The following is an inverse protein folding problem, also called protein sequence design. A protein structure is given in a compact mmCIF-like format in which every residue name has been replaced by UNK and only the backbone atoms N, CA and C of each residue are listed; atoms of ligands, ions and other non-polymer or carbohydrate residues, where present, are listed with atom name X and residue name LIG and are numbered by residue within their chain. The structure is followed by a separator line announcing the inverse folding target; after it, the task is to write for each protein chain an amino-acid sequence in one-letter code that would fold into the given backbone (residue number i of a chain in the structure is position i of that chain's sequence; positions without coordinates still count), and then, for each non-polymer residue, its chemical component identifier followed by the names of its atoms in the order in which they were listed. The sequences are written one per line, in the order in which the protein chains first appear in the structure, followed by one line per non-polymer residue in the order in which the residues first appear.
data_IF_241514272133
#
_entry.id   IF_241514272133
#
_cell.length_a   1.000
_cell.length_b   1.000
_cell.length_c   1.000
_cell.angle_alpha   90.00
_cell.angle_beta   90.00
_cell.angle_gamma   90.00
#
_symmetry.space_group_name_H-M   'P 1'
#
loop_
_entity.id
_entity.type
_entity.pdbx_description
1 polymer ?
#
# COMPACT_ATOMS: atom_id res chain seq x y z
N UNK A 1 0.71 -18.13 -5.94
CA UNK A 1 -0.24 -18.50 -5.01
C UNK A 1 0.32 -18.60 -3.56
N UNK A 2 1.99 -18.80 -3.45
CA UNK A 2 2.76 -18.35 -2.61
C UNK A 2 2.68 -17.18 -1.50
N UNK A 3 2.91 -16.36 -2.40
CA UNK A 3 2.94 -15.02 -2.46
C UNK A 3 1.70 -13.94 -1.85
N UNK A 4 0.50 -14.53 -2.32
CA UNK A 4 -0.66 -14.15 -2.01
C UNK A 4 -1.27 -14.32 -0.74
N UNK A 5 -0.47 -15.79 -0.49
CA UNK A 5 -1.10 -15.57 0.88
C UNK A 5 -0.12 -15.17 1.91
N UNK A 6 1.05 -15.10 1.42
CA UNK A 6 1.98 -14.05 2.45
C UNK A 6 1.59 -12.82 2.55
N UNK A 7 1.15 -12.55 1.67
CA UNK A 7 0.40 -11.19 1.91
C UNK A 7 -0.24 -10.41 2.93
N UNK A 8 -1.26 -11.60 2.12
CA UNK A 8 -2.62 -11.66 2.84
C UNK A 8 -2.00 -11.74 4.52
N UNK A 9 -1.52 -13.07 4.80
CA UNK A 9 -1.27 -12.80 6.33
C UNK A 9 -0.08 -11.64 6.85
N UNK A 10 0.57 -11.24 6.81
CA UNK A 10 1.52 -9.81 6.40
C UNK A 10 0.18 -8.75 6.96
N UNK A 11 -0.55 -8.66 6.06
CA UNK A 11 -1.72 -7.52 6.44
C UNK A 11 -2.60 -7.76 7.36
N UNK A 12 -2.61 -9.27 7.77
CA UNK A 12 -3.55 -9.41 9.38
C UNK A 12 -2.71 -9.51 10.09
N UNK A 13 -1.31 -9.27 10.29
CA UNK A 13 -0.64 -9.55 11.64
C UNK A 13 -0.36 -8.04 11.79
N UNK A 14 -0.20 -7.10 10.87
CA UNK A 14 -0.36 -5.84 10.95
C UNK A 14 -1.89 -5.11 11.63
N UNK A 15 -2.44 -5.51 11.01
CA UNK A 15 -3.86 -5.03 11.34
C UNK A 15 -4.28 -5.16 13.08
N UNK A 16 -3.87 -6.47 13.28
CA UNK A 16 -3.75 -7.18 14.27
C UNK A 16 -2.92 -6.57 15.56
N UNK A 17 -1.74 -6.31 15.24
CA UNK A 17 -0.66 -5.76 15.97
C UNK A 17 -1.14 -4.05 16.61
N UNK A 18 -1.69 -3.37 15.33
CA UNK A 18 -2.33 -2.07 15.36
C UNK A 18 -3.53 -2.17 16.28
N UNK A 19 -4.30 -2.89 16.09
CA UNK A 19 -5.03 -3.27 17.52
C UNK A 19 -5.12 -2.88 18.71
N UNK A 20 -4.30 -3.61 18.71
CA UNK A 20 -3.37 -4.03 20.22
C UNK A 20 -2.59 -2.94 20.61
N UNK A 21 -2.30 -1.92 19.89
CA UNK A 21 -1.47 -0.66 20.27
C UNK A 21 -0.11 -1.02 20.10
N UNK A 22 0.06 -1.89 19.74
CA UNK A 22 1.87 -2.57 19.44
C UNK A 22 2.51 -1.70 18.67
N UNK A 23 2.18 -0.81 17.51
CA UNK A 23 2.14 0.00 16.58
C UNK A 23 1.63 1.10 17.00
N UNK A 24 2.71 2.32 17.19
CA UNK A 24 2.21 3.77 16.99
C UNK A 24 1.51 4.14 15.49
N UNK A 25 0.68 5.42 15.21
CA UNK A 25 0.61 5.50 13.77
C UNK A 25 1.17 5.62 12.49
N UNK A 26 2.76 6.32 12.95
CA UNK A 26 3.61 6.62 12.23
C UNK A 26 4.43 4.97 11.61
N UNK A 27 5.03 4.24 12.44
CA UNK A 27 5.54 3.22 12.46
C UNK A 27 4.51 2.03 11.28
N UNK A 28 3.20 2.04 11.92
CA UNK A 28 1.78 1.51 10.71
C UNK A 28 1.71 1.54 9.48
N UNK A 29 2.25 2.74 9.61
CA UNK A 29 1.91 3.70 8.23
C UNK A 29 3.29 3.47 7.30
N UNK A 30 4.40 3.24 7.67
CA UNK A 30 5.50 3.09 7.23
C UNK A 30 5.37 1.36 6.52
N UNK A 31 5.15 0.97 7.67
CA UNK A 31 5.03 -0.84 7.10
C UNK A 31 3.79 -1.35 6.25
N UNK A 32 2.72 -0.48 6.24
CA UNK A 32 1.62 -0.67 4.84
C UNK A 32 2.43 0.01 3.99
N UNK A 33 3.54 0.94 3.74
CA UNK A 33 4.05 1.43 2.49
C UNK A 33 4.68 0.06 2.71
N UNK A 34 5.36 -0.38 2.93
CA UNK A 34 6.82 -1.48 2.99
C UNK A 34 5.73 -2.58 2.11
N UNK A 35 4.88 -3.14 2.54
CA UNK A 35 3.53 -3.93 2.11
C UNK A 35 3.21 -4.04 0.76
N UNK A 36 3.47 -2.73 0.22
CA UNK A 36 2.34 -2.08 -0.68
C UNK A 36 3.97 -2.55 -1.45
N UNK A 37 4.54 -2.13 -1.14
CA UNK A 37 6.28 -2.39 -2.04
C UNK A 37 6.58 -3.45 -2.05
N UNK A 38 6.25 -4.40 -1.09
CA UNK A 38 6.76 -5.71 -1.66
C UNK A 38 5.21 -6.76 -2.63
N UNK A 39 4.27 -6.18 -3.07
CA UNK A 39 3.54 -6.62 -3.68
C UNK A 39 3.03 -5.97 -4.76
N UNK A 40 4.08 -4.84 -4.77
CA UNK A 40 4.36 -4.06 -6.36
C UNK A 40 5.28 -5.50 -7.13
N UNK A 41 6.49 -5.56 -6.35
CA UNK A 41 7.22 -6.71 -6.74
C UNK A 41 6.43 -7.96 -7.35
N UNK A 42 5.72 -8.22 -6.46
CA UNK A 42 5.28 -9.48 -6.84
C UNK A 42 3.93 -9.52 -7.97
N UNK A 43 3.71 -8.43 -8.44
CA UNK A 43 2.05 -7.98 -9.79
C UNK A 43 3.05 -7.85 -10.81
N UNK A 44 4.66 -7.22 -10.61
CA UNK A 44 4.85 -7.10 -12.15
C UNK A 44 5.56 -8.35 -13.03
N UNK A 45 5.87 -9.18 -11.49
CA UNK A 45 6.03 -10.95 -12.34
C UNK A 45 5.21 -11.46 -12.73
N UNK A 46 3.86 -11.13 -12.07
CA UNK A 46 2.47 -12.15 -12.64
C UNK A 46 2.03 -11.72 -14.24
N UNK A 47 1.85 -12.35 -15.03
CA UNK A 47 0.70 -12.36 -16.38
C UNK A 47 -0.63 -12.32 -16.14
N UNK A 48 -1.05 -10.90 -15.62
CA UNK A 48 -2.51 -10.59 -15.15
C UNK A 48 -3.14 -10.56 -16.50
N UNK A 49 -4.10 -11.02 -16.39
CA UNK A 49 -4.94 -10.99 -17.37
C UNK A 49 -5.50 -9.72 -18.05
N UNK A 50 -5.83 -9.15 -19.26
CA UNK A 50 -5.72 -7.82 -19.45
C UNK A 50 -7.11 -7.15 -18.26
N UNK A 51 -8.74 -8.32 -18.10
CA UNK A 51 -9.71 -7.66 -17.74
C UNK A 51 -9.52 -7.80 -16.30
N UNK A 52 -8.89 -8.27 -15.58
CA UNK A 52 -8.00 -7.44 -14.44
C UNK A 52 -7.51 -6.51 -14.39
N UNK A 53 -6.29 -6.61 -15.00
CA UNK A 53 -5.94 -4.81 -15.49
C UNK A 53 -6.78 -3.59 -15.23
N UNK A 54 -7.59 -3.66 -16.29
CA UNK A 54 -8.84 -3.01 -16.11
C UNK A 54 -9.31 -2.27 -15.09
N UNK A 55 -9.00 -3.33 -14.21
CA UNK A 55 -10.08 -3.21 -13.27
C UNK A 55 -9.19 -2.87 -11.94
N UNK A 56 -8.40 -3.00 -11.68
CA UNK A 56 -6.98 -2.56 -10.90
C UNK A 56 -6.67 -1.00 -11.03
N UNK A 57 -6.54 -0.43 -12.45
CA UNK A 57 -5.99 0.46 -12.78
C UNK A 57 -6.83 1.77 -12.31
N UNK A 58 -8.16 2.12 -12.05
CA UNK A 58 -8.80 2.98 -12.06
C UNK A 58 -8.45 3.06 -10.56
N UNK A 59 -8.50 2.19 -9.20
CA UNK A 59 -8.02 1.95 -7.97
C UNK A 59 -6.90 2.61 -8.04
N UNK A 60 -5.75 2.28 -8.87
CA UNK A 60 -4.10 2.44 -8.41
C UNK A 60 -4.44 4.15 -8.88
N UNK A 61 -4.97 4.35 -9.74
CA UNK A 61 -5.23 6.37 -9.82
C UNK A 61 -5.44 6.92 -9.01
N UNK A 62 -6.61 6.76 -8.78
CA UNK A 62 -7.41 7.45 -7.30
C UNK A 62 -6.15 7.32 -6.05
N UNK A 63 -5.14 6.48 -5.72
CA UNK A 63 -4.71 5.91 -4.38
C UNK A 63 -3.80 7.17 -4.80
N UNK A 64 -2.80 6.98 -5.83
CA UNK A 64 -1.79 7.69 -6.69
C UNK A 64 -2.08 9.26 -7.05
N UNK A 65 -3.07 10.23 -7.00
CA UNK A 65 -3.29 11.22 -7.26
C UNK A 65 -3.33 11.54 -5.77
N UNK A 66 -4.68 10.61 -4.39
CA UNK A 66 -4.91 11.27 -2.95
C UNK A 66 -2.94 11.05 -2.47
N UNK A 67 -2.61 10.42 -2.84
CA UNK A 67 -0.62 10.63 -2.10
C UNK A 67 -0.24 11.67 -2.74
N UNK A 68 0.01 12.19 -4.15
CA UNK A 68 0.24 13.09 -5.03
C UNK A 68 0.21 14.39 -4.09
N UNK A 69 -1.38 14.23 -4.23
CA UNK A 69 -2.04 15.65 -3.54
C UNK A 69 -1.02 16.06 -2.59
N UNK A 70 -1.22 15.13 -1.26
CA UNK A 70 -1.20 15.11 0.48
C UNK A 70 0.14 15.17 0.49
N UNK A 71 1.24 14.65 -0.73
CA UNK A 71 2.70 15.00 -0.84
C UNK A 71 2.93 16.64 -0.91
N UNK A 72 2.12 17.09 -1.88
CA UNK A 72 2.84 18.78 -2.30
C UNK A 72 1.95 19.49 -0.61
N UNK A 73 0.88 19.18 -0.83
CA UNK A 73 0.28 19.67 0.55
C UNK A 73 1.63 19.73 1.84
N UNK A 74 2.27 18.92 2.00
CA UNK A 74 2.85 18.62 3.29
C UNK A 74 4.10 19.32 2.62
N UNK A 75 4.65 19.30 1.77
CA UNK A 75 5.79 19.75 1.09
C UNK A 75 5.41 21.88 1.13
N UNK A 76 4.69 22.02 0.75
CA UNK A 76 4.44 23.65 0.65
C UNK A 76 3.94 23.90 2.11
N UNK A 77 3.78 23.19 3.42
CA UNK A 77 3.43 24.03 4.61
C UNK A 77 5.10 23.43 5.11
N UNK A 78 6.21 23.21 4.60
CA UNK A 78 7.57 22.74 5.40
C UNK A 78 8.54 24.37 4.43
N UNK A 79 7.89 24.57 3.56
CA UNK A 79 8.25 25.92 2.87
C UNK A 79 8.07 27.58 3.15
N UNK A 80 7.03 27.32 4.66
CA UNK A 80 6.59 28.36 5.56
C UNK A 80 6.60 28.68 6.96
#
# INVERSE_FOLDING_TARGET
MKDARQHASALRALKARRKKGELDLRTYYHQLLQLLSDMLTSLREEDIPDDEVKRQVPLLLVFLEDQIQKYAQRRSRQEH
#
